data_IF_761677603767
#
_entry.id   IF_761677603767
#
_cell.length_a   1.000
_cell.length_b   1.000
_cell.length_c   1.000
_cell.angle_alpha   90.00
_cell.angle_beta   90.00
_cell.angle_gamma   90.00
#
_symmetry.space_group_name_H-M   'P 1'
#
loop_
_entity.id
_entity.type
_entity.pdbx_description
1 polymer ?
#
# COMPACT_ATOMS: atom_id res chain seq x y z
N UNK A 1 -44.89 25.88 10.91
CA UNK A 1 -44.36 26.79 10.18
C UNK A 1 -43.07 27.13 10.26
N UNK A 2 -42.37 26.97 9.41
CA UNK A 2 -41.05 26.73 9.33
C UNK A 2 -40.19 27.83 9.14
N UNK A 3 -39.66 28.28 10.44
CA UNK A 3 -38.81 29.75 9.93
C UNK A 3 -37.44 29.30 9.17
N UNK A 4 -37.53 30.60 8.25
CA UNK A 4 -36.72 30.12 6.92
C UNK A 4 -35.59 31.89 7.26
N UNK A 5 -33.96 31.46 7.26
CA UNK A 5 -33.26 32.83 7.43
C UNK A 5 -33.10 32.95 5.54
N UNK A 6 -32.87 34.04 5.00
CA UNK A 6 -32.55 34.40 3.93
C UNK A 6 -31.60 35.58 4.05
N UNK A 7 -30.49 35.45 3.86
CA UNK A 7 -28.76 35.87 3.50
C UNK A 7 -27.93 35.70 2.77
N UNK A 8 -27.21 36.25 2.47
CA UNK A 8 -26.53 36.45 1.17
C UNK A 8 -24.46 35.99 1.96
N UNK A 9 -24.62 36.43 3.12
CA UNK A 9 -23.29 36.17 3.65
C UNK A 9 -23.99 35.85 5.58
N UNK A 10 -22.80 35.64 6.07
CA UNK A 10 -22.71 35.60 7.67
C UNK A 10 -21.19 36.04 8.09
N UNK A 11 -21.52 36.83 8.85
CA UNK A 11 -19.90 37.95 9.61
C UNK A 11 -20.31 38.14 11.18
N UNK A 12 -19.29 37.67 11.54
CA UNK A 12 -19.26 38.32 12.80
C UNK A 12 -18.74 39.59 12.96
N UNK A 13 -19.39 40.33 14.08
CA UNK A 13 -19.63 41.43 14.51
C UNK A 13 -18.36 42.40 14.20
N UNK A 14 -17.21 41.84 14.55
CA UNK A 14 -15.79 42.72 15.11
C UNK A 14 -15.38 41.85 13.49
N UNK A 15 -15.69 41.42 12.48
CA UNK A 15 -14.74 40.92 11.27
C UNK A 15 -15.06 41.88 10.62
N UNK A 16 -13.44 41.83 9.84
CA UNK A 16 -13.30 43.36 8.20
C UNK A 16 -14.22 42.09 7.13
N UNK A 17 -14.46 40.68 7.35
CA UNK A 17 -14.67 40.15 5.97
C UNK A 17 -15.80 39.46 6.07
N UNK A 18 -16.42 38.24 5.56
CA UNK A 18 -17.59 37.62 5.85
C UNK A 18 -16.94 36.16 6.16
N UNK A 19 -17.23 35.70 7.25
CA UNK A 19 -16.98 34.16 7.09
C UNK A 19 -17.88 33.39 6.71
N UNK A 20 -18.74 33.62 5.92
CA UNK A 20 -19.38 32.51 5.15
C UNK A 20 -20.02 33.05 3.54
N UNK A 21 -20.35 33.21 2.96
CA UNK A 21 -20.75 33.78 1.78
C UNK A 21 -21.51 32.52 1.01
N UNK A 22 -22.51 32.68 0.40
CA UNK A 22 -23.79 31.91 -0.18
C UNK A 22 -24.29 32.99 -1.79
N UNK A 23 -24.05 32.12 -2.52
CA UNK A 23 -23.98 32.47 -4.30
C UNK A 23 -25.45 32.11 -4.21
N UNK A 24 -26.31 32.38 -5.06
CA UNK A 24 -27.25 32.54 -5.84
C UNK A 24 -27.39 31.00 -6.53
N UNK A 25 -26.52 29.95 -7.24
CA UNK A 25 -26.44 28.28 -7.47
C UNK A 25 -26.90 27.49 -5.93
N UNK A 26 -26.95 28.15 -4.87
CA UNK A 26 -26.84 27.64 -3.59
C UNK A 26 -25.59 27.18 -3.37
N UNK A 27 -24.35 27.43 -4.29
CA UNK A 27 -22.85 27.39 -3.36
C UNK A 27 -22.72 28.00 -1.83
N UNK A 28 -21.63 27.44 -1.10
CA UNK A 28 -21.34 28.27 0.29
C UNK A 28 -19.86 28.07 0.17
N UNK A 29 -19.20 29.35 0.36
CA UNK A 29 -17.58 29.98 0.23
C UNK A 29 -17.77 29.87 1.41
N UNK A 30 -16.21 29.26 2.20
CA UNK A 30 -15.63 29.93 3.55
C UNK A 30 -13.95 30.44 3.17
N UNK A 31 -14.05 31.73 3.00
CA UNK A 31 -13.06 32.54 2.56
C UNK A 31 -11.66 31.96 3.87
N UNK A 32 -12.07 31.33 4.82
CA UNK A 32 -10.82 30.79 5.48
C UNK A 32 -11.06 29.46 5.99
N UNK A 33 -10.22 29.03 6.99
CA UNK A 33 -10.40 27.55 7.33
C UNK A 33 -11.87 27.63 8.09
N UNK A 34 -12.39 26.32 7.45
CA UNK A 34 -13.64 26.14 8.15
C UNK A 34 -12.93 24.59 9.05
N UNK A 35 -13.45 24.70 10.50
CA UNK A 35 -12.58 23.84 11.48
C UNK A 35 -14.02 23.05 12.19
N UNK A 36 -14.37 21.59 12.11
CA UNK A 36 -15.20 21.11 12.11
C UNK A 36 -14.81 20.23 13.85
N UNK A 37 -15.67 20.55 14.93
CA UNK A 37 -15.63 19.44 15.96
C UNK A 37 -15.97 18.41 16.06
N UNK A 38 -16.73 17.93 15.12
CA UNK A 38 -17.75 16.80 15.25
C UNK A 38 -17.27 16.10 13.47
N UNK A 39 -18.10 15.09 12.98
CA UNK A 39 -17.97 14.14 11.86
C UNK A 39 -18.33 15.14 10.76
N UNK A 40 -17.18 15.57 10.16
CA UNK A 40 -17.73 16.26 9.06
C UNK A 40 -17.99 15.62 7.83
N UNK A 41 -19.85 15.82 7.25
CA UNK A 41 -19.88 14.91 6.17
C UNK A 41 -20.89 15.55 4.83
N UNK A 42 -20.16 15.21 3.84
CA UNK A 42 -20.48 15.50 2.74
C UNK A 42 -19.55 16.67 2.20
N UNK A 43 -18.19 16.47 2.67
CA UNK A 43 -17.02 17.04 2.75
C UNK A 43 -16.04 16.39 1.15
N UNK A 44 -16.33 15.73 0.28
CA UNK A 44 -15.97 14.97 -0.66
C UNK A 44 -15.79 13.29 -0.06
N UNK A 45 -15.32 12.71 -1.15
CA UNK A 45 -15.52 11.30 -0.79
C UNK A 45 -14.07 11.06 -0.24
N UNK A 46 -13.69 9.97 0.30
CA UNK A 46 -12.33 9.23 0.73
C UNK A 46 -11.14 10.09 2.09
N UNK A 47 -11.77 9.83 2.60
CA UNK A 47 -10.61 10.76 3.93
C UNK A 47 -9.58 9.48 4.15
N UNK A 48 -7.93 9.80 4.00
CA UNK A 48 -6.88 9.40 4.56
C UNK A 48 -7.29 8.99 6.04
N UNK A 49 -7.21 8.21 6.90
CA UNK A 49 -7.77 7.66 7.94
C UNK A 49 -5.89 8.17 8.72
N UNK A 50 -5.35 7.00 8.18
CA UNK A 50 -3.42 6.51 8.35
C UNK A 50 -2.88 5.91 7.70
N UNK A 51 -1.83 5.94 7.97
CA UNK A 51 -0.70 6.02 6.94
C UNK A 51 -0.01 5.07 7.60
N UNK A 52 0.72 3.67 7.28
CA UNK A 52 1.94 3.20 7.50
C UNK A 52 2.33 2.66 6.88
N UNK A 53 4.30 2.16 7.50
CA UNK A 53 5.02 1.51 6.40
C UNK A 53 6.13 1.01 7.01
N UNK A 54 6.31 -0.09 6.40
CA UNK A 54 7.84 -0.58 6.95
C UNK A 54 8.64 -0.64 5.85
N UNK A 55 10.20 -0.11 6.05
CA UNK A 55 10.75 -0.19 5.34
C UNK A 55 12.19 -1.05 6.02
N UNK A 56 12.74 -2.00 4.78
CA UNK A 56 13.74 -2.89 4.81
C UNK A 56 14.93 -2.25 4.33
N UNK A 57 15.83 -1.88 4.63
CA UNK A 57 17.33 -1.38 4.25
C UNK A 57 18.97 -2.46 4.68
N UNK A 58 18.42 -3.31 5.68
CA UNK A 58 19.44 -4.17 5.03
C UNK A 58 19.18 -5.42 4.39
N UNK A 59 20.03 -6.38 4.12
CA UNK A 59 20.13 -7.25 2.88
C UNK A 59 19.43 -8.39 3.87
N UNK A 60 19.37 -9.33 2.70
CA UNK A 60 18.84 -11.12 3.32
C UNK A 60 19.15 -11.89 1.75
N UNK A 61 18.93 -13.15 2.18
CA UNK A 61 19.01 -14.38 0.96
C UNK A 61 18.21 -15.26 1.81
N UNK A 62 17.66 -15.90 1.13
CA UNK A 62 16.92 -17.59 1.51
C UNK A 62 16.68 -18.57 0.37
N UNK A 63 17.02 -19.66 0.28
CA UNK A 63 17.39 -20.76 -0.71
C UNK A 63 15.84 -21.38 -0.29
N UNK A 64 15.07 -21.54 -1.38
CA UNK A 64 13.76 -22.25 -1.42
C UNK A 64 13.95 -22.95 -2.49
N UNK A 65 13.23 -24.40 -2.48
CA UNK A 65 13.41 -25.26 -3.71
C UNK A 65 12.70 -23.96 -4.69
N UNK A 66 13.03 -24.76 -5.96
CA UNK A 66 12.45 -24.18 -7.37
C UNK A 66 10.73 -24.36 -7.14
N UNK A 67 9.74 -23.05 -7.25
CA UNK A 67 8.96 -22.87 -7.10
C UNK A 67 7.95 -22.78 -5.62
N UNK A 68 8.64 -22.49 -4.62
CA UNK A 68 8.20 -22.48 -3.36
C UNK A 68 8.41 -21.14 -2.59
N UNK A 69 7.44 -20.46 -1.95
CA UNK A 69 7.51 -19.26 -2.04
C UNK A 69 8.54 -19.23 -0.94
N UNK A 70 9.29 -18.43 -0.17
CA UNK A 70 10.10 -17.90 1.03
C UNK A 70 9.24 -18.33 2.07
N UNK A 71 10.16 -18.83 3.62
CA UNK A 71 9.09 -18.73 4.86
C UNK A 71 9.09 -17.59 5.01
N UNK A 72 9.92 -16.34 5.30
CA UNK A 72 9.79 -15.48 5.83
C UNK A 72 8.83 -14.58 4.67
N UNK A 73 8.03 -13.90 5.59
CA UNK A 73 6.96 -12.28 4.86
C UNK A 73 8.55 -11.07 5.23
N UNK A 74 8.61 -10.70 4.18
CA UNK A 74 9.21 -9.29 4.11
C UNK A 74 8.11 -8.08 3.97
N UNK A 75 8.92 -7.26 5.28
CA UNK A 75 8.43 -6.00 5.15
C UNK A 75 7.19 -6.05 5.63
N UNK A 76 6.71 -6.73 6.70
CA UNK A 76 5.24 -6.65 7.52
C UNK A 76 4.95 -5.29 8.32
N UNK A 77 4.34 -5.08 8.03
CA UNK A 77 3.39 -3.84 8.29
C UNK A 77 2.51 -3.97 8.55
N UNK A 78 1.80 -3.28 9.80
CA UNK A 78 0.38 -3.63 11.14
C UNK A 78 -0.25 -2.04 10.71
N UNK A 79 -1.50 -2.29 10.58
CA UNK A 79 -2.38 -1.54 10.52
C UNK A 79 -4.10 -2.01 11.19
N UNK A 80 -4.16 -0.88 12.15
CA UNK A 80 -6.11 -1.32 12.92
C UNK A 80 -6.99 -0.41 11.99
N UNK A 81 -7.56 -0.64 11.49
CA UNK A 81 -8.89 -0.05 10.52
C UNK A 81 -9.37 0.52 11.28
N UNK A 82 -10.07 1.42 11.21
CA UNK A 82 -11.06 2.35 12.12
C UNK A 82 -12.64 2.00 11.64
N UNK A 83 -12.47 1.44 10.72
CA UNK A 83 -14.09 0.52 10.21
C UNK A 83 -13.88 -0.67 9.48
N UNK A 84 -14.49 -1.81 9.40
CA UNK A 84 -14.43 -3.15 9.14
C UNK A 84 -14.78 -2.33 6.82
N UNK A 85 -15.47 -1.60 6.98
CA UNK A 85 -15.65 -1.18 5.56
C UNK A 85 -14.28 -0.17 4.82
N UNK A 86 -13.43 0.11 5.90
CA UNK A 86 -12.00 0.68 5.47
C UNK A 86 -11.94 0.28 4.13
N UNK A 87 -11.45 0.70 3.00
CA UNK A 87 -10.22 0.73 1.93
C UNK A 87 -8.80 0.75 2.50
N UNK A 88 -8.09 -0.26 2.30
CA UNK A 88 -6.48 -0.69 2.48
C UNK A 88 -5.67 -0.17 0.94
N UNK A 89 -5.44 0.73 0.86
CA UNK A 89 -4.12 0.72 -0.76
C UNK A 89 -2.88 0.62 0.10
N UNK A 90 -2.46 -0.75 -0.54
CA UNK A 90 -1.25 -1.88 -0.08
C UNK A 90 -0.31 -1.06 -1.45
N UNK A 91 0.86 -0.64 -1.36
CA UNK A 91 1.96 -0.08 -2.45
C UNK A 91 3.31 -1.32 -1.86
N UNK A 92 3.76 -1.92 -2.59
CA UNK A 92 5.04 -2.71 -2.21
C UNK A 92 5.60 -2.32 -3.82
N UNK A 93 7.46 -1.90 -3.05
CA UNK A 93 8.56 -2.13 -3.70
C UNK A 93 9.43 -2.78 -3.26
N UNK A 94 9.58 -4.41 -3.90
CA UNK A 94 10.61 -5.47 -3.47
C UNK A 94 11.65 -5.07 -4.35
N UNK A 95 12.70 -5.31 -3.64
CA UNK A 95 14.03 -5.29 -4.91
C UNK A 95 14.75 -6.83 -4.21
N UNK A 96 14.70 -7.59 -5.35
CA UNK A 96 15.26 -8.90 -5.23
C UNK A 96 15.74 -9.29 -6.77
N UNK A 97 16.62 -10.34 -6.35
CA UNK A 97 17.56 -11.17 -7.66
C UNK A 97 17.71 -12.56 -6.90
N UNK A 98 17.76 -13.09 -8.54
CA UNK A 98 17.96 -14.59 -8.55
C UNK A 98 18.40 -14.37 -10.16
N UNK A 99 18.37 -16.02 -10.56
CA UNK A 99 18.82 -16.09 -11.53
C UNK A 99 17.42 -17.34 -12.41
N UNK A 100 16.32 -16.50 -12.63
CA UNK A 100 15.13 -16.96 -12.94
C UNK A 100 13.68 -15.73 -13.16
N UNK A 101 12.70 -16.47 -13.26
CA UNK A 101 11.68 -15.60 -13.11
C UNK A 101 11.12 -15.60 -12.29
N UNK A 102 10.99 -14.33 -10.89
CA UNK A 102 10.99 -14.01 -9.78
C UNK A 102 9.45 -13.02 -9.72
N UNK A 103 8.81 -13.56 -8.52
CA UNK A 103 7.27 -12.73 -8.33
C UNK A 103 6.96 -12.35 -6.88
N UNK A 104 6.24 -11.46 -6.03
CA UNK A 104 5.84 -11.75 -5.47
C UNK A 104 4.71 -11.55 -4.85
N UNK A 105 3.89 -12.12 -4.07
CA UNK A 105 2.81 -12.27 -3.48
C UNK A 105 2.20 -11.41 -2.25
N UNK A 106 1.58 -10.65 -2.19
CA UNK A 106 1.27 -9.68 -0.98
C UNK A 106 0.51 -11.13 0.26
N UNK A 107 0.91 -10.77 1.55
CA UNK A 107 0.09 -11.72 2.54
C UNK A 107 -0.48 -10.58 3.38
N UNK A 108 -1.99 -10.86 3.87
CA UNK A 108 -2.24 -11.01 4.57
C UNK A 108 -2.85 -11.73 6.39
N UNK A 109 -2.34 -11.20 7.25
CA UNK A 109 -1.83 -11.98 7.88
C UNK A 109 -1.19 -13.84 7.84
N UNK A 110 -0.78 -13.62 7.24
CA UNK A 110 0.35 -14.92 6.90
C UNK A 110 -0.04 -15.44 6.03
N UNK A 111 -1.02 -15.79 5.02
CA UNK A 111 -1.47 -15.96 4.41
C UNK A 111 -1.84 -15.08 3.00
N UNK A 112 -1.51 -15.58 1.40
CA UNK A 112 -1.92 -14.74 0.73
C UNK A 112 -3.16 -14.15 0.15
N UNK A 113 -3.19 -12.94 -0.36
CA UNK A 113 -3.64 -12.33 -0.47
C UNK A 113 -4.96 -12.63 -1.89
N UNK A 114 -6.37 -13.54 -1.75
CA UNK A 114 -6.30 -13.84 -2.87
C UNK A 114 -6.78 -12.91 -3.83
N UNK A 115 -7.76 -11.82 -3.56
CA UNK A 115 -7.74 -10.67 -4.32
C UNK A 115 -6.73 -10.29 -4.71
N UNK A 116 -5.75 -10.36 -4.18
CA UNK A 116 -4.26 -9.23 -5.47
C UNK A 116 -3.75 -10.40 -5.94
N UNK A 117 -3.97 -12.00 -6.19
CA UNK A 117 -3.39 -12.38 -7.28
C UNK A 117 -4.21 -12.83 -8.70
N UNK A 118 -3.34 -13.11 -9.49
CA UNK A 118 -3.78 -13.39 -10.56
C UNK A 118 -5.02 -14.89 -10.42
N UNK A 119 -5.33 -15.10 -11.74
CA UNK A 119 -7.10 -16.32 -11.67
C UNK A 119 -5.99 -17.81 -11.38
N UNK A 120 -6.87 -18.92 -11.74
CA UNK A 120 -6.48 -20.25 -11.36
C UNK A 120 -6.41 -20.73 -13.05
N UNK A 121 -4.77 -21.56 -13.34
CA UNK A 121 -5.00 -21.46 -15.19
C UNK A 121 -3.85 -22.84 -14.64
N UNK A 122 -4.48 -24.03 -14.47
CA UNK A 122 -3.57 -25.77 -14.57
C UNK A 122 -2.66 -25.19 -13.28
N UNK A 123 -1.62 -26.07 -13.35
CA UNK A 123 -0.39 -25.58 -12.47
C UNK A 123 0.44 -24.21 -12.39
N UNK A 124 0.06 -22.80 -12.69
CA UNK A 124 0.49 -21.52 -13.22
C UNK A 124 0.26 -20.78 -11.69
N UNK A 125 1.51 -20.75 -10.90
CA UNK A 125 1.45 -19.97 -10.10
C UNK A 125 0.73 -19.11 -9.42
N UNK A 126 -0.22 -18.72 -9.03
CA UNK A 126 -1.07 -17.11 -8.42
C UNK A 126 -0.13 -16.39 -7.97
N UNK A 127 0.48 -15.30 -8.56
CA UNK A 127 1.24 -14.20 -8.14
C UNK A 127 0.40 -13.05 -8.29
N UNK A 128 1.33 -11.72 -7.29
CA UNK A 128 0.74 -10.18 -7.19
C UNK A 128 1.31 -9.69 -8.56
N UNK A 129 2.85 -9.88 -8.58
CA UNK A 129 3.28 -9.47 -9.94
C UNK A 129 5.03 -10.21 -9.92
N UNK A 130 5.49 -10.40 -10.88
CA UNK A 130 6.02 -10.70 -11.49
C UNK A 130 7.07 -10.07 -12.30
N UNK A 131 8.38 -10.42 -12.48
CA UNK A 131 9.96 -10.19 -13.89
C UNK A 131 10.38 -11.35 -13.44
N UNK A 132 11.39 -11.28 -15.17
CA UNK A 132 12.16 -11.88 -15.68
C UNK A 132 13.52 -11.55 -15.08
N UNK A 133 14.02 -12.39 -14.24
CA UNK A 133 15.70 -11.58 -14.05
C UNK A 133 17.28 -12.75 -14.87
N UNK A 134 17.93 -12.49 -15.89
CA UNK A 134 18.47 -13.17 -16.18
C UNK A 134 19.82 -13.75 -15.69
N UNK A 135 20.27 -12.72 -14.39
CA UNK A 135 21.31 -13.21 -14.08
C UNK A 135 20.91 -12.78 -12.31
N UNK A 136 21.91 -14.18 -11.66
CA UNK A 136 22.16 -13.64 -10.05
C UNK A 136 22.66 -12.28 -10.08
N UNK A 137 23.59 -11.79 -10.86
CA UNK A 137 24.30 -10.48 -11.03
C UNK A 137 23.16 -9.41 -10.71
N UNK A 138 22.29 -9.23 -11.17
CA UNK A 138 21.34 -8.34 -11.70
C UNK A 138 19.83 -8.51 -9.92
N UNK A 139 20.26 -6.55 -9.55
CA UNK A 139 18.98 -6.45 -8.55
C UNK A 139 17.48 -5.90 -9.46
N UNK A 140 16.68 -6.50 -9.35
CA UNK A 140 15.83 -6.21 -9.92
C UNK A 140 14.17 -5.73 -8.99
N UNK A 141 13.73 -4.76 -9.25
CA UNK A 141 12.75 -3.65 -8.68
C UNK A 141 11.38 -4.60 -9.03
N UNK A 142 10.82 -5.37 -8.14
CA UNK A 142 9.26 -5.65 -8.59
C UNK A 142 8.00 -4.55 -7.61
N UNK A 143 7.08 -4.35 -8.40
CA UNK A 143 6.25 -3.09 -8.10
C UNK A 143 4.69 -3.37 -8.31
N UNK A 144 3.74 -3.85 -7.13
CA UNK A 144 2.81 -4.34 -6.59
C UNK A 144 1.31 -2.71 -6.12
N UNK A 145 0.45 -2.92 -6.52
CA UNK A 145 -0.42 -2.16 -5.97
C UNK A 145 -1.56 -2.83 -5.82
N UNK A 146 -2.26 -2.21 -4.69
CA UNK A 146 -3.99 -3.63 -4.38
C UNK A 146 -4.33 -2.37 -3.41
N UNK A 147 -5.84 -2.58 -3.86
CA UNK A 147 -6.97 -2.00 -2.89
C UNK A 147 -7.42 -2.81 -1.89
N UNK A 148 -7.52 -3.33 -0.57
CA UNK A 148 -8.18 -4.34 -0.01
C UNK A 148 -9.22 -3.72 0.92
N UNK A 149 -9.98 -4.83 0.88
CA UNK A 149 -11.07 -4.11 1.94
C UNK A 149 -10.33 -4.65 3.68
N UNK A 150 -10.87 -4.05 4.40
CA UNK A 150 -10.31 -4.15 5.86
C UNK A 150 -10.86 -5.59 6.71
N UNK A 151 -12.55 -5.72 6.02
CA UNK A 151 -13.39 -6.64 6.71
C UNK A 151 -13.63 -6.57 8.38
N UNK A 152 -12.93 -6.18 8.98
CA UNK A 152 -12.77 -5.67 10.55
C UNK A 152 -12.37 -4.56 10.88
N UNK A 153 -12.04 -4.47 12.67
CA UNK A 153 -11.66 -3.62 13.04
C UNK A 153 -10.24 -4.01 14.14
N UNK A 154 -9.73 -5.39 13.66
CA UNK A 154 -8.58 -6.07 14.59
C UNK A 154 -7.55 -5.48 13.69
N UNK A 155 -6.07 -5.69 14.60
CA UNK A 155 -5.26 -5.20 13.94
C UNK A 155 -4.96 -6.35 12.74
N UNK A 156 -4.40 -5.60 11.49
CA UNK A 156 -4.25 -6.63 10.00
C UNK A 156 -2.35 -6.31 9.90
N UNK A 157 -2.06 -7.62 9.56
CA UNK A 157 -0.84 -7.92 8.72
C UNK A 157 -0.65 -8.10 7.50
N UNK A 158 -0.20 -7.23 7.00
CA UNK A 158 0.51 -6.72 5.44
C UNK A 158 1.83 -6.84 5.65
N UNK A 159 2.39 -7.85 4.16
CA UNK A 159 3.63 -8.03 3.90
C UNK A 159 3.91 -8.75 2.46
N UNK A 160 4.93 -8.93 1.94
CA UNK A 160 4.78 -9.65 0.86
C UNK A 160 5.64 -11.08 1.44
N UNK A 161 5.57 -11.92 0.07
CA UNK A 161 6.67 -13.44 -0.26
C UNK A 161 7.30 -13.13 -1.39
N UNK A 162 8.78 -13.98 -1.39
CA UNK A 162 9.33 -13.60 -2.99
C UNK A 162 8.98 -15.22 -3.51
N UNK A 163 8.79 -15.34 -4.88
CA UNK A 163 8.41 -16.82 -5.58
C UNK A 163 9.33 -16.76 -6.23
N UNK A 164 10.58 -17.71 -6.44
CA UNK A 164 11.35 -17.13 -7.89
C UNK A 164 11.25 -18.84 -7.87
N UNK A 165 11.21 -18.77 -9.66
CA UNK A 165 11.14 -20.01 -10.56
C UNK A 165 12.47 -20.36 -11.27
N UNK A 166 13.68 -21.02 -11.20
CA UNK A 166 14.70 -21.93 -11.69
C UNK A 166 14.48 -23.31 -11.68
N UNK A 167 15.36 -23.27 -12.55
CA UNK A 167 15.18 -25.48 -12.68
C UNK A 167 16.00 -25.97 -11.26
N UNK A 168 16.07 -25.50 -10.31
CA UNK A 168 16.60 -26.61 -9.11
C UNK A 168 16.07 -25.46 -7.70
N UNK A 169 17.20 -25.89 -7.19
CA UNK A 169 16.97 -24.87 -5.54
C UNK A 169 17.41 -23.53 -5.88
N UNK A 170 16.88 -23.03 -5.21
CA UNK A 170 16.80 -21.06 -5.91
C UNK A 170 17.82 -20.53 -4.37
N UNK A 171 18.36 -19.46 -5.02
CA UNK A 171 19.00 -18.18 -4.03
C UNK A 171 18.43 -17.17 -3.99
N UNK A 172 17.46 -17.08 -3.28
CA UNK A 172 17.05 -15.50 -3.29
C UNK A 172 17.11 -14.36 -2.91
N UNK A 173 18.19 -13.09 -3.47
CA UNK A 173 18.86 -11.81 -2.67
C UNK A 173 17.57 -10.74 -2.30
N UNK A 174 17.21 -10.19 -1.37
CA UNK A 174 16.68 -9.44 -0.96
C UNK A 174 17.49 -7.98 -0.42
N UNK A 175 16.95 -7.00 -1.35
CA UNK A 175 18.02 -5.48 -1.34
C UNK A 175 19.90 -5.80 -1.49
N UNK A 176 19.84 -6.94 -2.28
CA UNK A 176 21.10 -7.39 -2.77
C UNK A 176 20.85 -8.11 -4.11
N UNK A 177 22.01 -8.24 -5.07
CA UNK A 177 22.24 -9.18 -5.86
C UNK A 177 22.81 -10.41 -5.18
N UNK A 178 21.74 -11.53 -5.70
CA UNK A 178 23.24 -13.01 -5.20
C UNK A 178 24.04 -12.82 -4.76
N UNK A 179 25.16 -12.75 -6.27
CA UNK A 179 26.81 -13.18 -6.77
C UNK A 179 26.77 -10.72 -5.50
N UNK A 180 26.75 -10.89 -4.91
CA UNK A 180 27.39 -9.59 -3.98
C UNK A 180 28.99 -9.37 -3.98
N UNK A 181 28.81 -8.50 -5.23
CA UNK A 181 30.34 -7.66 -5.54
C UNK A 181 30.46 -6.65 -4.27
N UNK A 182 31.87 -6.53 -3.87
CA UNK A 182 32.36 -5.43 -3.59
C UNK A 182 32.96 -4.32 -4.11
N UNK A 183 31.68 -3.66 -5.43
CA UNK A 183 32.27 -2.93 -6.59
C UNK A 183 31.00 -1.72 -6.48
N UNK A 184 31.44 -1.42 -7.20
CA UNK A 184 30.54 0.06 -7.11
C UNK A 184 29.17 -0.29 -8.21
N UNK A 185 29.24 -1.40 -9.10
CA UNK A 185 28.21 -2.00 -9.53
C UNK A 185 27.50 -2.71 -8.64
N UNK A 186 27.79 -2.58 -7.68
CA UNK A 186 27.31 -4.27 -6.39
C UNK A 186 26.14 -3.09 -5.91
N UNK A 187 24.87 -3.55 -6.27
CA UNK A 187 23.56 -2.26 -5.88
C UNK A 187 23.08 -2.92 -4.91
N UNK A 188 22.74 -1.87 -4.01
CA UNK A 188 21.68 -2.25 -2.75
C UNK A 188 20.65 -1.25 -2.86
N UNK A 189 19.62 -1.91 -2.98
CA UNK A 189 18.32 -1.08 -2.50
C UNK A 189 17.26 -1.26 -1.73
N UNK A 190 17.12 -0.59 -0.79
CA UNK A 190 15.67 -1.11 0.16
C UNK A 190 14.37 -1.48 -0.20
N UNK A 191 13.41 -2.73 0.28
CA UNK A 191 12.28 -2.78 -0.05
C UNK A 191 11.22 -2.35 0.77
N UNK A 192 10.02 -2.32 0.65
CA UNK A 192 9.16 -1.56 1.46
C UNK A 192 8.11 -1.97 0.97
N UNK A 193 6.92 -1.84 2.28
CA UNK A 193 5.60 -1.63 1.83
C UNK A 193 5.03 -0.32 2.87
N UNK A 194 3.71 0.14 2.37
CA UNK A 194 3.19 1.16 2.83
C UNK A 194 1.65 0.81 2.51
N UNK A 195 0.63 0.86 3.64
CA UNK A 195 -0.49 0.84 3.41
C UNK A 195 -1.54 2.50 3.95
N UNK A 196 -2.33 2.76 3.12
CA UNK A 196 -3.20 3.89 3.63
C UNK A 196 -4.97 3.26 4.17
N UNK A 197 -4.78 3.48 4.58
CA UNK A 197 -6.62 3.85 5.50
C UNK A 197 -7.45 4.56 4.69
N UNK A 198 -8.43 4.55 3.86
CA UNK A 198 -9.40 5.28 3.51
C UNK A 198 -10.86 4.99 4.28
N UNK A 199 -11.22 6.01 4.14
CA UNK A 199 -12.93 6.17 4.79
C UNK A 199 -13.60 5.54 3.46
N UNK A 200 -14.52 4.38 4.03
CA UNK A 200 -15.60 3.89 2.61
C UNK A 200 -16.28 5.23 2.85
#
# INVERSE_FOLDING_TARGET
MSSRLVVNTVRHTGASADGITMAADGSVTFPGNATCSGTATGFGGGKVLQIQQTVKTDTATESTASGVPTSTIYCPVNITPASASSKILILVTANVSDNGTCCIIIQKDGSALSGATGDAAGSRERTTASTSISSDSNLHTINATYLDTAGGTSQITYGFKVFCQDNNTTTIGINRMVNSYDQVYGFRSPSMIQVIEFSA
#
